data_IF_351502380567
#
_entry.id   IF_351502380567
#
_cell.length_a   1.000
_cell.length_b   1.000
_cell.length_c   1.000
_cell.angle_alpha   90.00
_cell.angle_beta   90.00
_cell.angle_gamma   90.00
#
_symmetry.space_group_name_H-M   'P 1'
#
loop_
_entity.id
_entity.type
_entity.pdbx_description
1 polymer ?
#
# COMPACT_ATOMS: atom_id res chain seq x y z
N UNK A 1 -2.79 -11.01 61.74
CA UNK A 1 -3.75 -12.32 60.93
C UNK A 1 -3.04 -12.77 59.66
N UNK A 2 -2.83 -13.65 59.62
CA UNK A 2 -1.86 -14.39 58.35
C UNK A 2 -3.05 -14.67 57.41
N UNK A 3 -2.01 -14.45 56.40
CA UNK A 3 -3.07 -15.14 54.65
C UNK A 3 -1.49 -15.87 54.54
N UNK A 4 -1.46 -17.06 54.35
CA UNK A 4 -0.51 -18.04 53.84
C UNK A 4 -0.36 -17.94 52.53
N UNK A 5 0.80 -17.67 51.94
CA UNK A 5 1.52 -18.54 50.57
C UNK A 5 1.44 -19.79 50.53
N UNK A 6 0.18 -19.78 50.03
CA UNK A 6 -1.16 -21.22 49.11
C UNK A 6 -0.06 -21.18 47.97
N UNK A 7 1.43 -21.67 48.11
CA UNK A 7 2.37 -22.28 46.64
C UNK A 7 1.94 -23.77 45.93
N UNK A 8 0.63 -23.86 45.69
CA UNK A 8 0.01 -24.75 44.86
C UNK A 8 0.79 -24.92 43.62
N UNK A 9 1.37 -25.95 43.68
CA UNK A 9 2.36 -26.70 42.28
C UNK A 9 1.52 -26.25 41.08
N UNK A 10 1.86 -25.54 40.08
CA UNK A 10 1.26 -24.81 39.11
C UNK A 10 1.33 -25.55 38.03
N UNK A 11 0.15 -26.46 37.87
CA UNK A 11 0.61 -27.54 36.65
C UNK A 11 0.78 -26.94 35.21
N UNK A 12 1.57 -27.56 34.55
CA UNK A 12 2.11 -26.86 33.36
C UNK A 12 0.52 -26.59 32.55
N UNK A 13 0.60 -25.28 32.23
CA UNK A 13 -0.73 -25.26 31.72
C UNK A 13 -0.89 -25.06 29.87
N UNK A 14 -1.20 -26.35 29.52
CA UNK A 14 -0.95 -26.41 27.72
C UNK A 14 -2.54 -25.74 26.97
N UNK A 15 -1.76 -24.93 26.09
CA UNK A 15 -2.56 -23.77 25.00
C UNK A 15 -3.23 -25.06 24.14
N UNK A 16 -4.67 -24.87 23.88
CA UNK A 16 -5.60 -25.59 22.95
C UNK A 16 -5.87 -24.75 22.29
N UNK A 17 -6.39 -23.47 22.94
CA UNK A 17 -6.98 -22.32 21.69
C UNK A 17 -6.39 -20.54 21.61
N UNK A 18 -6.98 -20.18 20.85
CA UNK A 18 -6.14 -18.45 20.47
C UNK A 18 -6.63 -17.74 22.39
N UNK A 19 -7.55 -18.61 22.56
CA UNK A 19 -8.82 -17.83 23.84
C UNK A 19 -7.09 -17.85 25.07
N UNK A 20 -6.81 -19.04 24.83
CA UNK A 20 -6.19 -19.36 26.17
C UNK A 20 -4.55 -18.67 26.09
N UNK A 21 -4.36 -18.84 25.02
CA UNK A 21 -3.34 -18.00 24.96
C UNK A 21 -3.50 -16.34 25.19
N UNK A 22 -4.57 -15.53 25.05
CA UNK A 22 -4.46 -14.75 25.56
C UNK A 22 -4.88 -14.28 26.89
N UNK A 23 -5.60 -15.25 27.58
CA UNK A 23 -5.68 -15.59 28.76
C UNK A 23 -4.33 -15.42 29.77
N UNK A 24 -3.75 -16.02 29.28
CA UNK A 24 -2.28 -16.57 29.65
C UNK A 24 -1.52 -15.10 29.84
N UNK A 25 -1.48 -14.41 29.01
CA UNK A 25 -1.32 -13.41 28.35
C UNK A 25 -1.39 -11.74 29.55
N UNK A 26 -3.05 -12.73 29.10
CA UNK A 26 -3.74 -11.10 30.40
C UNK A 26 -3.54 -11.53 31.88
N UNK A 27 -3.23 -12.89 32.00
CA UNK A 27 -3.28 -13.59 33.70
C UNK A 27 -1.54 -12.75 33.87
N UNK A 28 -0.41 -12.48 33.06
CA UNK A 28 0.70 -12.29 32.98
C UNK A 28 0.93 -10.89 33.29
N UNK A 29 -0.35 -9.93 32.56
CA UNK A 29 0.00 -8.63 32.62
C UNK A 29 -1.02 -8.16 34.25
N UNK A 30 -2.11 -8.83 34.64
CA UNK A 30 -2.61 -8.49 35.73
C UNK A 30 -1.76 -8.87 36.77
N UNK A 31 -1.08 -9.68 36.79
CA UNK A 31 -0.05 -9.79 37.82
C UNK A 31 0.78 -8.67 38.31
N UNK A 32 1.31 -7.67 37.74
CA UNK A 32 1.50 -6.45 38.63
C UNK A 32 0.81 -5.43 37.86
N UNK A 33 -0.29 -4.72 37.99
CA UNK A 33 -1.18 -3.50 36.99
C UNK A 33 -0.28 -2.45 37.05
N UNK A 34 0.44 -2.24 38.50
CA UNK A 34 1.78 -0.64 38.28
C UNK A 34 2.59 -0.71 36.99
N UNK A 35 2.92 -2.17 36.70
CA UNK A 35 4.24 -1.91 35.53
C UNK A 35 3.47 -1.43 34.65
N UNK A 36 4.17 -0.52 34.05
CA UNK A 36 3.79 -0.11 32.64
C UNK A 36 4.17 -1.12 31.36
N UNK A 37 3.04 -1.26 30.82
CA UNK A 37 3.36 -2.20 29.62
C UNK A 37 4.04 -1.39 28.23
N UNK A 38 5.58 -1.39 28.05
CA UNK A 38 6.00 -0.99 26.78
C UNK A 38 5.73 -1.81 25.32
N UNK A 39 5.00 -0.92 24.15
CA UNK A 39 4.21 -1.41 23.42
C UNK A 39 5.64 -0.99 22.45
N UNK A 40 6.46 -2.12 22.02
CA UNK A 40 7.29 -2.12 21.05
C UNK A 40 7.13 -1.09 19.88
N UNK A 41 7.93 -0.25 20.06
CA UNK A 41 8.14 0.50 18.27
C UNK A 41 8.00 -0.16 16.98
N UNK A 42 7.82 0.41 16.13
CA UNK A 42 8.14 -0.37 14.65
C UNK A 42 9.30 -0.96 14.63
N UNK A 43 9.66 -1.65 14.08
CA UNK A 43 11.17 -2.02 13.57
C UNK A 43 11.46 -0.94 12.58
N UNK A 44 12.85 -0.37 13.05
CA UNK A 44 13.54 0.91 12.10
C UNK A 44 13.97 0.38 10.57
N UNK A 45 13.88 0.94 9.81
CA UNK A 45 14.20 0.37 8.57
C UNK A 45 15.43 0.17 8.76
N UNK A 46 15.86 -0.91 7.60
CA UNK A 46 17.32 -1.29 7.67
C UNK A 46 18.35 -0.07 7.44
N UNK A 47 19.43 0.01 7.91
CA UNK A 47 20.05 1.60 7.40
C UNK A 47 21.51 1.10 7.50
N UNK A 48 22.66 1.36 6.60
CA UNK A 48 24.19 1.13 6.26
C UNK A 48 24.39 1.77 7.75
N UNK A 49 25.75 1.89 8.36
CA UNK A 49 26.35 2.54 8.83
C UNK A 49 27.11 3.73 8.42
N UNK A 50 27.36 5.31 8.61
CA UNK A 50 27.85 5.74 8.02
C UNK A 50 29.26 5.35 7.60
N UNK A 51 29.81 5.95 6.81
CA UNK A 51 31.51 5.92 6.67
C UNK A 51 32.14 6.98 7.66
N UNK A 52 33.31 6.76 8.48
CA UNK A 52 33.94 7.35 9.20
C UNK A 52 34.20 8.34 8.77
N UNK A 53 34.44 9.27 9.61
CA UNK A 53 35.02 10.80 8.65
C UNK A 53 36.78 10.74 8.58
N UNK A 54 37.11 10.43 9.64
CA UNK A 54 38.37 10.41 9.42
C UNK A 54 39.02 8.80 9.88
N UNK A 55 39.84 8.38 9.14
CA UNK A 55 41.15 6.92 9.34
C UNK A 55 42.09 7.74 9.81
N UNK A 56 42.17 7.13 11.38
CA UNK A 56 43.76 7.75 11.69
C UNK A 56 45.03 6.23 11.73
N UNK A 57 44.51 5.60 11.36
CA UNK A 57 45.69 4.52 10.88
C UNK A 57 45.89 4.52 9.54
N UNK A 58 46.00 5.45 8.49
CA UNK A 58 46.96 5.49 7.40
C UNK A 58 48.01 5.36 7.19
N UNK A 59 48.77 4.55 6.61
CA UNK A 59 50.13 4.18 6.23
C UNK A 59 50.06 4.85 5.24
N UNK A 60 51.59 5.48 4.92
CA UNK A 60 52.06 6.26 3.77
C UNK A 60 52.27 5.44 2.61
N UNK A 61 51.85 6.41 1.55
CA UNK A 61 51.47 6.19 0.20
C UNK A 61 52.63 5.14 -0.69
N UNK A 62 53.45 4.89 -0.43
CA UNK A 62 54.36 4.65 -0.48
C UNK A 62 55.07 3.31 -0.09
N UNK A 63 54.63 3.17 1.06
CA UNK A 63 54.28 2.13 1.88
C UNK A 63 54.02 0.90 1.04
N UNK A 64 54.77 -0.09 1.46
CA UNK A 64 54.51 -1.75 0.89
C UNK A 64 53.19 -2.13 1.45
N UNK A 65 52.81 -3.50 1.27
CA UNK A 65 51.33 -3.77 1.87
C UNK A 65 51.64 -4.37 3.01
N UNK A 66 51.38 -4.53 4.44
CA UNK A 66 50.78 -4.53 5.55
C UNK A 66 50.31 -6.67 5.50
N UNK A 67 50.75 -7.04 6.22
CA UNK A 67 49.88 -8.53 7.02
C UNK A 67 48.34 -8.31 7.01
N UNK A 68 48.43 -7.15 7.96
CA UNK A 68 46.94 -6.57 8.04
C UNK A 68 45.91 -5.99 6.91
N UNK A 69 46.76 -5.23 5.76
CA UNK A 69 45.76 -4.42 4.61
C UNK A 69 45.00 -6.09 4.17
N UNK A 70 45.01 -6.72 3.64
CA UNK A 70 44.24 -8.32 3.34
C UNK A 70 42.94 -8.11 3.89
N UNK A 71 43.03 -7.69 5.09
CA UNK A 71 41.73 -7.94 5.83
C UNK A 71 40.94 -6.46 6.17
N UNK A 72 41.80 -5.48 5.75
CA UNK A 72 40.94 -4.52 5.68
C UNK A 72 40.77 -3.78 4.50
N UNK A 73 41.00 -4.27 3.22
CA UNK A 73 40.17 -4.74 1.92
C UNK A 73 38.95 -5.50 2.09
N UNK A 74 39.08 -6.67 2.81
CA UNK A 74 38.37 -7.64 3.05
C UNK A 74 36.78 -7.09 3.43
N UNK A 75 37.01 -6.14 4.87
CA UNK A 75 36.35 -5.58 5.38
C UNK A 75 35.57 -4.22 4.74
N UNK A 76 36.06 -3.86 3.88
CA UNK A 76 36.06 -2.62 3.30
C UNK A 76 34.77 -3.15 2.07
N UNK A 77 35.50 -4.22 1.12
CA UNK A 77 34.63 -4.67 0.11
C UNK A 77 33.11 -5.48 0.65
N UNK A 78 32.68 -5.82 1.37
CA UNK A 78 31.82 -6.10 2.54
C UNK A 78 30.93 -5.25 2.11
N UNK A 79 31.63 -4.00 2.88
CA UNK A 79 30.81 -3.04 3.21
C UNK A 79 29.76 -2.42 1.83
N UNK A 80 31.23 -2.24 1.23
CA UNK A 80 30.64 -1.59 0.01
C UNK A 80 29.83 -2.37 -0.81
N UNK A 81 29.85 -4.11 -0.75
CA UNK A 81 28.88 -5.11 -1.34
C UNK A 81 27.53 -4.44 -0.68
N UNK A 82 27.57 -4.76 0.03
CA UNK A 82 26.44 -4.47 1.68
C UNK A 82 25.67 -3.10 0.99
N UNK A 83 26.62 -1.81 0.66
CA UNK A 83 25.79 -0.50 0.55
C UNK A 83 25.40 -0.46 -0.97
N UNK A 84 26.15 -1.46 -1.80
CA UNK A 84 25.84 -1.20 -3.44
C UNK A 84 24.21 -1.85 -3.20
N UNK A 85 24.21 -2.76 -2.82
CA UNK A 85 23.16 -3.94 -2.51
C UNK A 85 21.86 -3.17 -2.15
N UNK A 86 22.20 -2.61 -0.76
CA UNK A 86 20.90 -2.04 -0.40
C UNK A 86 20.34 -0.61 -1.01
N UNK A 87 21.27 -0.01 -1.71
CA UNK A 87 20.77 1.12 -2.73
C UNK A 87 19.90 0.50 -3.84
N UNK A 88 20.39 -0.32 -3.95
CA UNK A 88 19.86 -0.91 -5.56
C UNK A 88 18.02 -1.79 -4.76
N UNK A 89 18.28 -2.51 -3.85
CA UNK A 89 16.77 -3.09 -3.44
C UNK A 89 15.72 -1.82 -3.43
N UNK A 90 16.53 -0.61 -2.10
CA UNK A 90 15.65 0.49 -1.56
C UNK A 90 14.63 1.09 -3.08
N UNK A 91 16.06 1.59 -4.24
CA UNK A 91 15.62 2.21 -5.60
C UNK A 91 14.63 1.17 -6.20
N UNK A 92 14.78 -0.09 -6.38
CA UNK A 92 13.49 -1.33 -7.01
C UNK A 92 12.76 -0.98 -6.14
N UNK A 93 12.24 -1.05 -4.90
CA UNK A 93 11.35 -0.96 -3.93
C UNK A 93 10.30 0.05 -4.07
N UNK A 94 11.72 1.91 -3.92
CA UNK A 94 10.52 2.70 -4.51
C UNK A 94 9.60 2.86 -5.72
N UNK A 95 10.54 2.52 -7.09
CA UNK A 95 9.74 2.48 -8.45
C UNK A 95 8.72 1.14 -8.21
N UNK A 96 8.58 0.34 -7.52
CA UNK A 96 7.29 -0.84 -7.60
C UNK A 96 6.36 0.24 -6.61
N UNK A 97 6.86 0.90 -5.47
CA UNK A 97 5.86 1.53 -4.40
C UNK A 97 4.93 2.39 -5.39
N UNK A 98 5.79 3.42 -6.11
CA UNK A 98 5.25 4.57 -7.31
C UNK A 98 4.69 3.59 -8.32
N UNK A 99 5.07 3.11 -8.53
CA UNK A 99 4.16 1.91 -10.08
C UNK A 99 2.30 1.84 -9.16
N UNK A 100 3.07 1.16 -8.11
CA UNK A 100 1.79 1.00 -7.20
C UNK A 100 0.70 2.01 -7.35
N UNK A 101 1.33 3.30 -6.43
CA UNK A 101 0.48 4.39 -5.84
C UNK A 101 -0.26 5.08 -7.52
N UNK A 102 0.47 4.99 -8.32
CA UNK A 102 0.52 6.00 -9.58
C UNK A 102 -0.76 4.72 -10.45
N UNK A 103 -1.00 3.52 -10.13
CA UNK A 103 -2.04 2.72 -10.44
C UNK A 103 -3.02 2.60 -9.48
N UNK A 104 -2.90 2.70 -8.20
CA UNK A 104 -4.51 2.86 -7.93
C UNK A 104 -5.04 4.28 -8.08
N UNK A 105 -4.55 5.46 -8.03
CA UNK A 105 -4.62 6.44 -8.48
C UNK A 105 -5.28 6.53 -10.17
N UNK A 106 -4.72 6.24 -10.65
CA UNK A 106 -5.28 5.81 -12.68
C UNK A 106 -6.99 5.38 -11.67
N UNK A 107 -6.75 4.17 -11.31
CA UNK A 107 -7.89 3.83 -11.53
C UNK A 107 -9.31 3.84 -10.15
N UNK A 108 -8.59 5.06 -9.14
CA UNK A 108 -9.83 5.43 -8.73
C UNK A 108 -10.02 7.08 -9.64
N UNK A 109 -9.35 7.24 -10.20
CA UNK A 109 -9.84 8.69 -11.44
C UNK A 109 -10.81 7.96 -12.47
N UNK A 110 -10.50 7.27 -13.01
CA UNK A 110 -10.93 6.43 -13.90
C UNK A 110 -12.88 5.97 -13.41
N UNK A 111 -12.60 5.45 -11.89
CA UNK A 111 -13.52 4.89 -11.52
C UNK A 111 -14.85 6.82 -10.92
N UNK A 112 -14.07 7.68 -10.88
CA UNK A 112 -14.64 8.82 -10.29
C UNK A 112 -14.80 9.37 -11.38
N UNK A 113 -14.43 9.60 -12.99
CA UNK A 113 -14.87 9.77 -13.93
C UNK A 113 -16.16 9.13 -14.71
N UNK A 114 -16.29 7.79 -14.09
CA UNK A 114 -17.40 7.05 -14.71
C UNK A 114 -18.28 7.24 -13.82
N UNK A 115 -18.44 7.62 -12.66
CA UNK A 115 -19.06 7.90 -11.47
C UNK A 115 -19.93 9.40 -12.04
N UNK A 116 -18.76 10.16 -12.04
CA UNK A 116 -19.28 11.71 -11.95
C UNK A 116 -20.52 11.79 -13.67
N UNK A 117 -19.75 11.40 -14.55
CA UNK A 117 -20.43 11.48 -15.84
C UNK A 117 -22.21 10.68 -15.74
N UNK A 118 -21.72 9.67 -14.94
CA UNK A 118 -23.32 8.54 -14.68
C UNK A 118 -24.14 9.73 -14.01
N UNK A 119 -23.51 10.35 -12.63
CA UNK A 119 -23.95 11.41 -11.63
C UNK A 119 -24.54 12.55 -12.16
N UNK A 120 -23.83 13.39 -13.42
CA UNK A 120 -24.19 14.43 -14.07
C UNK A 120 -25.70 14.04 -15.19
N UNK A 121 -25.07 13.34 -15.69
CA UNK A 121 -26.63 12.33 -16.49
C UNK A 121 -27.98 12.72 -15.52
N UNK A 122 -27.89 11.39 -14.11
CA UNK A 122 -28.86 11.82 -13.32
C UNK A 122 -29.41 13.40 -13.04
N UNK A 123 -28.51 14.07 -12.64
CA UNK A 123 -28.82 15.33 -12.05
C UNK A 123 -29.66 16.11 -13.54
N UNK A 124 -28.68 15.92 -14.44
CA UNK A 124 -30.07 16.39 -15.51
C UNK A 124 -30.90 15.96 -15.76
N UNK A 125 -31.30 14.65 -15.65
CA UNK A 125 -32.68 14.16 -15.78
C UNK A 125 -33.86 14.51 -14.52
N UNK A 126 -32.96 14.53 -13.69
CA UNK A 126 -33.85 14.87 -12.29
C UNK A 126 -33.97 16.13 -12.64
N UNK A 127 -33.40 17.69 -12.71
CA UNK A 127 -33.45 18.82 -13.27
C UNK A 127 -34.64 18.87 -14.32
N UNK A 128 -34.87 18.49 -15.78
CA UNK A 128 -35.47 18.13 -16.43
C UNK A 128 -37.10 17.62 -16.11
N UNK A 129 -37.21 16.45 -15.31
CA UNK A 129 -38.43 16.18 -14.56
C UNK A 129 -39.07 17.00 -13.79
N UNK A 130 -38.85 17.82 -13.18
CA UNK A 130 -38.55 18.70 -11.88
C UNK A 130 -38.79 20.06 -12.45
N UNK A 131 -38.84 20.31 -13.59
CA UNK A 131 -39.05 21.41 -14.96
C UNK A 131 -40.57 21.21 -15.52
N UNK A 132 -40.32 19.94 -15.99
CA UNK A 132 -41.66 19.19 -16.59
C UNK A 132 -43.07 19.23 -15.50
N UNK A 133 -42.50 18.43 -14.46
CA UNK A 133 -43.70 18.66 -13.20
C UNK A 133 -44.12 20.21 -12.40
N UNK A 134 -42.98 21.61 -13.11
CA UNK A 134 -44.32 22.45 -12.50
C UNK A 134 -45.03 22.87 -14.03
N UNK A 135 -44.17 22.76 -14.87
CA UNK A 135 -44.84 22.93 -16.19
C UNK A 135 -46.39 22.23 -15.86
N UNK A 136 -46.14 21.13 -16.05
CA UNK A 136 -47.63 20.22 -15.32
C UNK A 136 -48.26 20.95 -14.77
N UNK A 137 -47.71 20.91 -13.35
CA UNK A 137 -48.88 21.91 -12.19
C UNK A 137 -49.23 23.16 -12.87
N UNK A 138 -48.54 23.64 -13.75
CA UNK A 138 -49.07 25.18 -14.23
C UNK A 138 -50.12 24.90 -15.59
N UNK A 139 -50.09 23.85 -16.19
CA UNK A 139 -50.86 23.34 -17.44
C UNK A 139 -52.18 22.58 -17.07
N UNK A 140 -51.82 21.91 -15.75
CA UNK A 140 -53.28 21.01 -15.30
C UNK A 140 -54.35 21.70 -15.16
N UNK A 141 -54.67 22.68 -15.55
CA UNK A 141 -55.98 23.77 -16.05
C UNK A 141 -56.55 23.44 -17.60
N UNK A 142 -55.12 22.43 -18.62
CA UNK A 142 -55.38 22.51 -19.81
C UNK A 142 -55.02 21.38 -20.21
N UNK A 143 -55.38 20.48 -20.27
CA UNK A 143 -55.00 19.24 -21.49
C UNK A 143 -54.32 18.12 -21.77
N UNK A 144 -54.32 17.04 -21.61
CA UNK A 144 -53.95 15.73 -21.40
C UNK A 144 -53.65 15.66 -23.09
N UNK A 145 -52.50 14.53 -23.10
CA UNK A 145 -51.96 13.96 -24.43
C UNK A 145 -50.03 14.16 -24.69
N UNK A 146 -49.02 12.94 -24.29
CA UNK A 146 -48.33 12.62 -25.32
C UNK A 146 -47.03 12.40 -24.57
N UNK A 147 -47.53 11.06 -24.43
CA UNK A 147 -45.91 10.18 -23.97
C UNK A 147 -44.71 10.04 -25.30
N UNK A 148 -43.50 10.87 -24.72
CA UNK A 148 -42.63 10.14 -25.65
C UNK A 148 -41.30 9.82 -25.32
N UNK A 149 -41.10 8.63 -25.07
CA UNK A 149 -40.42 7.91 -24.45
C UNK A 149 -39.14 7.72 -25.42
N UNK A 150 -37.93 8.75 -25.63
CA UNK A 150 -36.95 8.56 -26.18
C UNK A 150 -35.55 8.20 -25.25
N UNK A 151 -35.60 6.60 -25.25
CA UNK A 151 -34.52 5.42 -24.86
C UNK A 151 -32.78 6.10 -25.92
N UNK A 152 -32.22 6.58 -25.88
CA UNK A 152 -31.07 6.91 -26.33
C UNK A 152 -29.96 6.49 -25.60
N UNK A 153 -29.70 4.74 -25.44
CA UNK A 153 -28.56 4.09 -24.59
C UNK A 153 -28.24 3.61 -25.49
N UNK A 154 -27.04 3.62 -26.40
CA UNK A 154 -26.57 2.39 -27.16
C UNK A 154 -25.67 2.73 -27.71
N UNK A 155 -24.83 4.03 -27.60
CA UNK A 155 -23.85 4.32 -28.62
C UNK A 155 -22.33 4.78 -28.09
N UNK A 156 -22.56 4.77 -26.55
CA UNK A 156 -21.27 4.75 -25.36
C UNK A 156 -20.88 3.49 -25.26
N UNK A 157 -21.21 2.61 -25.18
CA UNK A 157 -20.46 1.24 -24.52
C UNK A 157 -19.76 0.15 -25.64
N UNK A 158 -19.74 0.79 -27.05
CA UNK A 158 -18.86 0.07 -27.84
C UNK A 158 -17.35 0.94 -28.18
N UNK A 159 -17.56 2.21 -28.04
CA UNK A 159 -16.32 2.97 -27.47
C UNK A 159 -15.56 2.66 -26.21
N UNK A 160 -15.80 2.37 -25.50
CA UNK A 160 -15.49 1.79 -23.90
C UNK A 160 -14.82 0.84 -24.17
N UNK A 161 -15.68 -0.57 -25.01
CA UNK A 161 -14.86 -2.08 -25.52
C UNK A 161 -13.30 -1.67 -26.17
N UNK A 162 -13.49 -0.89 -26.94
CA UNK A 162 -12.15 -0.83 -28.36
C UNK A 162 -11.21 0.27 -27.43
N UNK A 163 -11.42 0.90 -27.08
CA UNK A 163 -10.77 1.52 -26.24
C UNK A 163 -9.88 0.47 -25.07
N UNK A 164 -10.47 -0.80 -24.48
CA UNK A 164 -9.84 -1.28 -23.49
C UNK A 164 -9.10 -2.31 -23.81
N UNK A 165 -9.55 -2.67 -25.46
CA UNK A 165 -8.84 -4.41 -25.73
C UNK A 165 -7.52 -3.18 -26.44
N UNK A 166 -7.55 -1.93 -27.26
CA UNK A 166 -6.46 -1.36 -27.48
C UNK A 166 -5.38 -0.98 -27.05
N UNK A 167 -5.68 -0.97 -25.06
CA UNK A 167 -4.97 -0.55 -24.44
C UNK A 167 -3.97 -2.31 -23.83
N UNK A 168 -4.82 -2.71 -23.55
CA UNK A 168 -4.18 -4.64 -23.76
C UNK A 168 -3.52 -5.15 -24.58
N UNK A 169 -3.70 -4.69 -25.99
CA UNK A 169 -2.96 -5.18 -27.13
C UNK A 169 -1.43 -4.39 -26.89
N UNK A 170 -1.60 -3.15 -26.94
CA UNK A 170 -0.30 -2.58 -26.42
C UNK A 170 0.75 -2.81 -25.34
N UNK A 171 -0.03 -3.25 -24.11
CA UNK A 171 0.52 -3.74 -23.15
C UNK A 171 1.36 -4.93 -23.15
N UNK A 172 1.08 -6.04 -24.09
CA UNK A 172 1.69 -7.30 -24.88
C UNK A 172 2.70 -7.36 -25.53
N UNK A 173 2.28 -6.18 -26.06
CA UNK A 173 3.46 -5.81 -27.32
C UNK A 173 4.88 -5.42 -26.35
N UNK A 174 4.59 -4.49 -25.47
CA UNK A 174 5.75 -3.91 -24.55
C UNK A 174 6.36 -5.07 -23.65
N UNK A 175 5.44 -6.10 -23.10
CA UNK A 175 5.89 -7.43 -22.30
C UNK A 175 6.94 -8.10 -23.15
N UNK A 176 6.58 -8.56 -24.10
CA UNK A 176 7.06 -9.16 -25.30
C UNK A 176 8.58 -8.32 -25.48
N UNK A 177 8.29 -6.90 -26.08
CA UNK A 177 9.73 -6.55 -26.35
C UNK A 177 10.77 -6.67 -25.13
N UNK A 178 10.58 -6.86 -24.39
CA UNK A 178 11.33 -6.51 -22.93
C UNK A 178 11.34 -7.91 -22.68
N UNK A 179 11.00 -8.89 -22.67
CA UNK A 179 11.50 -10.54 -22.92
C UNK A 179 12.59 -10.92 -24.02
N UNK A 180 12.52 -10.25 -25.16
CA UNK A 180 13.57 -10.50 -26.12
C UNK A 180 15.05 -9.63 -25.94
N UNK A 181 14.80 -8.76 -25.16
CA UNK A 181 15.97 -7.90 -24.25
C UNK A 181 17.01 -8.35 -23.63
N UNK A 182 16.50 -9.61 -23.22
CA UNK A 182 17.05 -9.61 -21.61
C UNK A 182 17.33 -11.50 -22.31
#
# INVERSE_FOLDING_TARGET
>A
MSDSDSKGEKKPIVIKNATDLQRLKLEKLMKNPDKPVIIPEPPKSKSLAAPPDFVRNVMGSSAGAGSGEFHVYRHLRRKEYARQKFIQEKSEKEKLDEEYHNKIEQNRKAAEEKTAKKRAKRIKKKKMAKLKGKKAKVDNKQNVSSQSDSSSDGEDNEKQNETEDKLKNERKEEMAEVEQAS
#
